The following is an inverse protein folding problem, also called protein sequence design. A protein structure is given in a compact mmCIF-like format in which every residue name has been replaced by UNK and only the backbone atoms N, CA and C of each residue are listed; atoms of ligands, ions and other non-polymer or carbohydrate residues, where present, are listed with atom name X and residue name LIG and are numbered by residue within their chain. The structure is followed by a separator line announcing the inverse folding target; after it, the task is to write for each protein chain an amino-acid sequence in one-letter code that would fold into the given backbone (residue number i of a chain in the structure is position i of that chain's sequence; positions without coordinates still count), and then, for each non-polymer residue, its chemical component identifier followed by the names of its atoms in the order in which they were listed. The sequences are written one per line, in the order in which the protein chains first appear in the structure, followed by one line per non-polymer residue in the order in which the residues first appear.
data_IF_281133970227
#
_entry.id   IF_281133970227
#
_cell.length_a   1.000
_cell.length_b   1.000
_cell.length_c   1.000
_cell.angle_alpha   90.00
_cell.angle_beta   90.00
_cell.angle_gamma   90.00
#
_symmetry.space_group_name_H-M   'P 1'
#
loop_
_entity.id
_entity.type
_entity.pdbx_description
1 polymer ?
#
# COMPACT_ATOMS: atom_id res chain seq x y z
N UNK A 1 3.88 -3.66 16.06
CA UNK A 1 5.04 -4.48 15.24
C UNK A 1 4.74 -5.37 14.51
N UNK A 2 5.74 -6.05 14.02
CA UNK A 2 5.53 -7.65 13.38
C UNK A 2 6.47 -7.81 14.06
N UNK A 3 6.31 -9.37 14.53
CA UNK A 3 7.55 -10.47 14.50
C UNK A 3 8.06 -11.29 13.75
N UNK A 4 8.21 -10.75 12.24
CA UNK A 4 8.66 -10.83 11.13
C UNK A 4 10.51 -10.11 10.58
N UNK A 5 11.10 -10.30 9.98
CA UNK A 5 12.15 -9.21 9.58
C UNK A 5 11.28 -8.31 9.01
N UNK A 6 10.08 -8.14 8.55
CA UNK A 6 9.58 -6.79 8.03
C UNK A 6 9.46 -5.89 8.92
N UNK A 7 9.26 -5.91 10.38
CA UNK A 7 9.44 -5.42 11.66
C UNK A 7 10.35 -4.68 12.00
N UNK A 8 11.52 -4.61 11.39
CA UNK A 8 12.98 -4.38 11.72
C UNK A 8 13.64 -3.21 10.70
N UNK A 9 12.93 -2.69 10.15
CA UNK A 9 12.85 -1.67 9.41
C UNK A 9 12.84 -0.13 9.74
N UNK A 10 13.41 1.09 9.62
CA UNK A 10 13.88 2.33 10.01
C UNK A 10 14.57 2.91 9.02
N UNK A 11 14.23 4.33 9.60
CA UNK A 11 14.98 5.44 8.69
C UNK A 11 16.52 5.73 8.94
N UNK A 12 17.21 5.22 9.66
CA UNK A 12 18.26 5.03 10.49
C UNK A 12 19.53 5.23 9.43
N UNK A 13 19.34 5.12 7.95
CA UNK A 13 20.13 5.06 7.01
C UNK A 13 20.10 6.22 6.43
N UNK A 14 19.37 6.88 6.57
CA UNK A 14 19.20 8.63 5.83
C UNK A 14 19.87 9.21 6.22
N UNK A 15 20.80 10.15 5.73
CA UNK A 15 21.39 11.16 6.09
C UNK A 15 21.05 12.52 5.83
N UNK A 16 19.88 12.86 5.70
CA UNK A 16 19.48 14.11 5.42
C UNK A 16 18.07 14.13 6.02
N UNK A 17 17.53 15.36 6.47
CA UNK A 17 16.34 15.57 7.09
C UNK A 17 15.01 16.04 5.65
N UNK A 18 13.64 15.03 5.66
CA UNK A 18 12.90 15.55 5.10
C UNK A 18 11.91 16.64 4.80
N UNK A 19 10.86 16.82 3.77
CA UNK A 19 10.21 18.19 4.38
C UNK A 19 9.49 17.65 5.65
N UNK A 20 9.27 17.11 6.29
CA UNK A 20 8.74 16.29 6.88
C UNK A 20 8.77 16.50 8.29
N UNK A 21 10.18 16.03 8.29
CA UNK A 21 11.24 16.21 9.32
C UNK A 21 11.48 18.01 9.93
N UNK A 22 11.39 18.50 8.97
CA UNK A 22 11.58 20.12 9.11
C UNK A 22 10.12 20.57 9.29
N UNK A 23 8.75 20.40 8.87
CA UNK A 23 7.83 20.15 9.71
C UNK A 23 7.55 20.04 11.16
N UNK A 24 8.11 19.06 11.23
CA UNK A 24 7.84 18.70 12.85
C UNK A 24 9.08 19.44 13.60
N UNK A 25 10.10 19.84 13.02
CA UNK A 25 11.23 20.57 13.96
C UNK A 25 10.45 22.38 14.10
N UNK A 26 10.18 22.69 12.89
CA UNK A 26 9.41 24.19 12.70
C UNK A 26 8.23 24.33 13.93
N UNK A 27 6.73 23.15 13.98
CA UNK A 27 5.88 23.04 14.77
C UNK A 27 6.53 23.13 16.35
N UNK A 28 7.90 22.70 16.46
CA UNK A 28 8.41 22.04 18.19
C UNK A 28 8.15 20.76 18.21
N UNK A 29 7.65 19.61 17.19
CA UNK A 29 7.22 18.40 17.60
C UNK A 29 5.65 18.38 17.38
N UNK A 30 4.92 19.70 17.28
CA UNK A 30 3.35 19.50 17.74
C UNK A 30 2.78 19.05 16.41
N UNK A 31 3.01 19.31 15.16
CA UNK A 31 2.92 18.51 13.70
C UNK A 31 3.03 16.94 14.09
N UNK A 32 1.61 16.58 13.59
CA UNK A 32 1.61 14.95 12.80
C UNK A 32 1.93 14.69 11.49
N UNK A 33 2.91 13.79 11.60
CA UNK A 33 3.25 13.34 10.38
C UNK A 33 3.02 12.01 10.34
N UNK A 34 3.00 11.34 9.47
CA UNK A 34 2.45 9.46 9.06
C UNK A 34 2.88 9.17 7.69
N UNK A 35 3.36 7.97 7.39
CA UNK A 35 3.64 7.35 6.05
C UNK A 35 2.63 6.17 5.80
N UNK A 36 2.09 5.99 4.98
CA UNK A 36 1.87 4.71 4.77
C UNK A 36 1.87 4.17 3.61
N UNK A 37 2.64 3.11 3.43
CA UNK A 37 2.34 2.34 1.68
C UNK A 37 2.85 0.88 2.22
N UNK A 38 2.32 0.01 0.57
CA UNK A 38 2.46 -1.40 0.89
C UNK A 38 4.19 -1.86 1.39
N UNK A 39 4.96 -1.18 0.47
CA UNK A 39 5.87 -0.80 0.56
C UNK A 39 6.93 -0.32 1.87
N UNK A 40 7.85 -0.76 2.50
CA UNK A 40 8.46 -0.13 3.92
C UNK A 40 9.18 0.89 3.36
N UNK A 41 9.76 1.20 2.56
CA UNK A 41 10.75 2.25 2.32
C UNK A 41 9.83 3.03 1.83
N UNK A 42 8.64 2.69 0.98
CA UNK A 42 7.45 3.97 0.91
C UNK A 42 6.62 4.75 1.76
N UNK A 43 6.57 4.17 3.09
CA UNK A 43 6.06 4.48 4.10
C UNK A 43 6.90 5.44 4.69
N UNK A 44 8.54 4.59 4.92
CA UNK A 44 10.07 5.02 6.11
C UNK A 44 10.09 6.38 5.51
N UNK A 45 10.67 6.16 4.20
CA UNK A 45 11.82 7.44 3.57
C UNK A 45 10.62 8.33 3.59
N UNK A 46 9.75 8.72 2.84
CA UNK A 46 9.03 10.17 2.79
C UNK A 46 8.64 10.69 4.16
N UNK A 47 7.94 9.82 4.85
CA UNK A 47 7.86 10.52 6.41
C UNK A 47 8.71 11.33 7.24
N UNK A 48 10.42 10.68 6.96
CA UNK A 48 11.37 11.07 7.67
C UNK A 48 11.78 10.00 8.90
N UNK A 49 12.58 11.09 9.50
CA UNK A 49 13.26 9.89 11.40
C UNK A 49 12.49 10.79 12.27
N UNK A 50 11.77 11.76 12.01
CA UNK A 50 10.91 12.28 13.55
C UNK A 50 9.39 11.86 13.26
N UNK A 51 8.87 11.38 12.32
CA UNK A 51 7.46 10.62 12.37
C UNK A 51 6.89 10.28 13.08
N UNK A 52 5.65 10.42 13.36
CA UNK A 52 4.87 10.08 14.61
C UNK A 52 4.98 8.36 14.24
N UNK A 53 4.25 8.05 13.51
CA UNK A 53 4.07 6.72 12.58
C UNK A 53 4.75 6.24 11.38
N UNK A 54 4.97 5.43 10.70
CA UNK A 54 5.15 4.98 9.41
C UNK A 54 4.73 3.60 9.21
N UNK A 55 3.91 3.03 8.60
CA UNK A 55 2.94 1.79 8.49
C UNK A 55 2.98 1.12 7.00
N UNK A 56 3.41 -0.02 7.20
CA UNK A 56 3.41 -0.93 5.77
C UNK A 56 3.27 -2.33 5.77
N UNK A 57 2.57 -2.68 4.95
CA UNK A 57 2.25 -4.01 5.05
C UNK A 57 2.84 -5.45 5.03
N UNK A 58 2.65 -6.04 5.95
CA UNK A 58 3.74 -7.47 5.93
C UNK A 58 3.10 -8.36 5.19
N UNK A 59 3.25 -8.47 4.28
CA UNK A 59 2.70 -9.76 3.19
C UNK A 59 2.82 -10.94 3.61
N UNK A 60 3.11 -11.60 4.90
CA UNK A 60 3.32 -13.11 5.32
C UNK A 60 1.52 -12.82 5.72
N UNK A 61 1.58 -11.93 6.45
CA UNK A 61 0.27 -11.85 7.74
C UNK A 61 -0.58 -11.23 6.83
N UNK A 62 -1.02 -10.16 5.98
CA UNK A 62 -2.10 -9.28 5.78
C UNK A 62 -2.27 -8.57 6.39
N UNK A 63 -1.12 -8.13 7.28
CA UNK A 63 -1.29 -6.70 8.05
C UNK A 63 -0.75 -5.90 8.01
N UNK A 64 -0.99 -4.52 8.54
CA UNK A 64 -0.14 -3.04 8.58
C UNK A 64 0.66 -3.41 9.82
N UNK A 65 1.60 -3.16 10.11
CA UNK A 65 2.65 -3.33 10.48
C UNK A 65 3.48 -1.84 10.92
N UNK A 66 4.32 -1.53 12.21
CA UNK A 66 5.28 -0.73 12.29
C UNK A 66 6.54 -1.41 13.04
N UNK A 67 7.21 -0.44 13.50
CA UNK A 67 8.05 -1.30 13.97
C UNK A 67 8.87 -0.20 15.12
N UNK A 68 9.63 -0.78 15.86
CA UNK A 68 10.19 -0.48 17.22
C UNK A 68 10.50 1.04 16.79
N UNK A 69 11.18 1.54 16.24
CA UNK A 69 11.67 2.91 15.73
C UNK A 69 10.61 3.95 16.22
N UNK A 70 9.34 3.98 15.62
CA UNK A 70 7.86 4.36 16.04
C UNK A 70 6.99 4.40 17.16
N UNK A 71 7.04 3.05 17.55
CA UNK A 71 6.13 2.04 18.35
C UNK A 71 6.81 1.04 19.33
N UNK A 72 6.16 1.02 20.63
CA UNK A 72 6.56 -0.57 21.42
C UNK A 72 5.12 -1.17 21.03
N UNK A 73 4.12 -0.94 20.31
CA UNK A 73 2.73 -1.26 20.38
C UNK A 73 1.73 -0.60 19.18
N UNK A 74 1.43 -1.46 18.36
CA UNK A 74 0.81 -1.03 17.39
C UNK A 74 -0.64 -0.02 18.27
N UNK A 75 -1.25 1.33 17.89
CA UNK A 75 -1.84 2.00 18.47
C UNK A 75 -3.66 1.06 17.85
N UNK A 76 -4.41 1.11 19.11
CA UNK A 76 -5.68 -0.01 18.86
C UNK A 76 -6.67 0.30 17.44
N UNK A 77 -6.23 1.54 16.86
CA UNK A 77 -7.40 1.79 15.29
C UNK A 77 -6.34 0.94 14.27
N UNK A 78 -5.03 0.58 14.75
CA UNK A 78 -4.08 0.21 13.30
C UNK A 78 -4.68 -1.27 13.82
N UNK A 79 -4.82 -2.02 14.81
CA UNK A 79 -5.25 -3.22 15.51
C UNK A 79 -6.91 -3.77 14.94
N UNK A 80 -7.78 -2.70 15.02
CA UNK A 80 -8.62 -2.98 14.34
C UNK A 80 -8.90 -2.83 12.73
N UNK A 81 -8.38 -2.12 12.57
CA UNK A 81 -8.07 -2.17 10.82
C UNK A 81 -7.67 -3.31 10.33
N UNK A 82 -6.30 -4.18 11.06
CA UNK A 82 -6.02 -5.38 10.46
C UNK A 82 -7.07 -6.48 11.16
N UNK A 83 -7.86 -6.32 12.31
CA UNK A 83 -8.98 -7.18 12.35
C UNK A 83 -10.23 -7.18 11.67
N UNK A 84 -10.43 -6.49 10.87
CA UNK A 84 -11.22 -6.03 9.70
C UNK A 84 -11.02 -7.30 8.34
N UNK A 85 -9.68 -7.06 8.25
CA UNK A 85 -9.37 -8.51 7.27
C UNK A 85 -9.79 -8.19 5.71
N UNK A 86 -9.62 -6.94 5.67
CA UNK A 86 -10.03 -6.13 4.48
C UNK A 86 -8.80 -6.66 3.18
N UNK A 87 -7.93 -6.97 3.66
CA UNK A 87 -7.32 -7.93 2.10
C UNK A 87 -8.44 -9.16 2.03
N UNK A 88 -8.82 -9.85 3.15
CA UNK A 88 -9.77 -10.91 2.21
C UNK A 88 -11.08 -10.62 1.81
N UNK A 89 -11.40 -9.43 1.94
CA UNK A 89 -13.06 -8.97 1.95
C UNK A 89 -12.25 -8.54 0.30
N UNK A 90 -11.28 -7.85 0.03
CA UNK A 90 -10.77 -7.53 -1.65
C UNK A 90 -10.62 -8.38 -2.61
N UNK A 91 -9.87 -9.29 -2.08
CA UNK A 91 -9.52 -10.93 -2.69
C UNK A 91 -11.10 -11.48 -3.39
N UNK A 92 -12.11 -11.02 -2.21
CA UNK A 92 -13.48 -11.88 -2.98
C UNK A 92 -14.05 -11.08 -3.78
N UNK A 93 -13.43 -10.10 -4.39
CA UNK A 93 -13.66 -9.33 -5.60
C UNK A 93 -13.51 -9.76 -6.88
N UNK A 94 -12.31 -10.59 -6.83
CA UNK A 94 -11.49 -11.13 -7.73
C UNK A 94 -10.90 -9.01 -8.63
N UNK A 95 -10.54 -9.79 -9.81
CA UNK A 95 -10.54 -8.73 -10.86
C UNK A 95 -10.48 -8.69 -12.06
N UNK A 96 -11.54 -8.21 -12.44
CA UNK A 96 -11.89 -7.74 -13.13
C UNK A 96 -11.69 -6.40 -14.01
N UNK A 97 -11.57 -6.14 -15.47
CA UNK A 97 -11.83 -4.52 -16.04
C UNK A 97 -12.71 -3.73 -15.48
N UNK A 98 -12.26 -2.49 -15.58
CA UNK A 98 -13.07 -1.69 -15.17
C UNK A 98 -14.22 -1.04 -16.07
N UNK A 99 -13.99 -0.92 -17.00
CA UNK A 99 -14.35 -0.82 -18.42
C UNK A 99 -14.93 -1.86 -19.05
N UNK A 100 -15.86 -2.14 -19.94
CA UNK A 100 -15.61 -3.14 -21.02
C UNK A 100 -14.12 -2.90 -21.76
N UNK A 101 -13.41 -4.61 -22.02
CA UNK A 101 -12.59 -4.54 -22.33
C UNK A 101 -11.76 -4.23 -23.67
N UNK A 102 -12.88 -4.15 -24.58
CA UNK A 102 -12.91 -3.23 -26.06
C UNK A 102 -12.62 -2.17 -25.73
N UNK A 103 -12.44 -1.59 -24.66
CA UNK A 103 -12.11 -0.02 -24.84
C UNK A 103 -10.49 0.11 -24.20
N UNK A 104 -9.76 -0.70 -24.03
CA UNK A 104 -8.50 -0.73 -23.72
C UNK A 104 -8.23 -0.51 -24.92
N UNK A 105 -7.88 0.27 -25.65
CA UNK A 105 -7.39 0.88 -26.75
C UNK A 105 -6.21 1.49 -27.07
N UNK A 106 -5.60 1.40 -25.57
CA UNK A 106 -4.04 1.78 -25.03
C UNK A 106 -3.05 1.11 -24.88
N UNK A 107 -3.50 -0.21 -24.61
CA UNK A 107 -2.59 -1.76 -24.36
C UNK A 107 -2.67 -2.46 -25.47
N UNK A 108 -1.85 -3.20 -25.31
CA UNK A 108 -1.78 -4.24 -26.22
C UNK A 108 -3.09 -5.83 -25.99
N UNK A 109 -3.19 -6.75 -26.93
CA UNK A 109 -4.06 -7.99 -26.67
C UNK A 109 -3.82 -8.44 -25.24
N UNK A 110 -4.87 -8.88 -24.14
CA UNK A 110 -5.21 -9.41 -22.82
C UNK A 110 -4.15 -10.07 -22.89
N UNK A 111 -3.63 -11.34 -23.48
CA UNK A 111 -2.84 -12.44 -23.05
C UNK A 111 -1.12 -12.19 -24.64
N UNK A 112 -0.08 -12.04 -23.41
CA UNK A 112 1.10 -11.57 -24.42
C UNK A 112 2.00 -12.96 -23.84
N UNK A 113 2.85 -13.25 -24.53
CA UNK A 113 3.87 -13.96 -24.20
C UNK A 113 4.84 -13.56 -23.09
N UNK A 114 4.90 -12.42 -22.89
CA UNK A 114 6.14 -11.75 -22.09
C UNK A 114 5.12 -11.32 -20.44
N UNK A 115 4.03 -11.46 -20.43
CA UNK A 115 3.58 -11.42 -19.56
C UNK A 115 3.48 -12.33 -18.32
N UNK A 116 4.22 -12.24 -17.41
CA UNK A 116 4.35 -12.88 -16.00
C UNK A 116 3.28 -13.37 -15.49
N UNK A 117 2.76 -14.44 -14.75
CA UNK A 117 1.90 -15.04 -14.03
C UNK A 117 1.33 -15.24 -12.71
N UNK A 118 1.49 -13.77 -12.47
CA UNK A 118 1.76 -13.56 -10.81
C UNK A 118 0.85 -14.81 -10.24
N UNK A 119 -0.14 -14.32 -11.04
CA UNK A 119 -1.90 -15.52 -9.74
C UNK A 119 -1.87 -17.10 -10.12
N UNK A 120 -0.72 -17.59 -11.28
CA UNK A 120 -1.00 -19.30 -11.27
C UNK A 120 -0.62 -19.08 -12.55
N UNK A 121 -0.26 -20.26 -13.20
CA UNK A 121 -0.08 -20.55 -14.92
C UNK A 121 -1.46 -20.63 -15.76
N UNK A 122 -2.07 -20.93 -15.08
CA UNK A 122 -3.83 -20.95 -15.21
C UNK A 122 -4.85 -19.03 -15.76
N UNK A 123 -3.52 -18.23 -15.00
CA UNK A 123 -4.25 -17.20 -14.63
C UNK A 123 -3.42 -16.14 -16.31
N UNK A 124 -4.09 -15.44 -17.38
CA UNK A 124 -3.34 -15.44 -18.25
C UNK A 124 -4.39 -14.18 -19.03
N UNK A 125 -4.79 -13.79 -18.52
CA UNK A 125 -5.63 -12.20 -18.70
C UNK A 125 -6.87 -12.16 -18.50
N UNK A 126 -7.46 -11.13 -18.16
CA UNK A 126 -8.95 -10.97 -17.44
C UNK A 126 -10.03 -12.28 -17.69
N UNK A 127 -10.91 -12.72 -16.69
CA UNK A 127 -11.07 -11.90 -15.41
C UNK A 127 -10.38 -12.44 -14.14
N UNK A 128 -9.24 -12.30 -13.51
CA UNK A 128 -8.73 -12.86 -12.46
C UNK A 128 -9.71 -12.89 -11.34
N UNK A 129 -9.78 -14.41 -11.06
CA UNK A 129 -10.15 -14.79 -9.44
C UNK A 129 -9.36 -14.88 -8.34
N UNK A 130 -9.20 -13.96 -7.61
CA UNK A 130 -8.08 -14.02 -6.51
C UNK A 130 -8.62 -14.86 -5.12
N UNK A 131 -9.94 -15.09 -4.70
CA UNK A 131 -10.77 -15.86 -3.69
C UNK A 131 -9.87 -16.98 -3.52
N UNK A 132 -8.70 -17.44 -3.97
CA UNK A 132 -8.15 -18.66 -4.05
C UNK A 132 -7.01 -18.50 -3.26
N UNK A 133 -6.13 -17.09 -2.92
CA UNK A 133 -5.34 -16.71 -1.82
C UNK A 133 -5.54 -16.39 -0.66
N UNK A 134 -6.82 -16.44 -0.03
CA UNK A 134 -6.69 -15.93 1.06
C UNK A 134 -6.54 -17.10 2.18
N UNK A 135 -5.92 -15.94 3.47
CA UNK A 135 -5.03 -17.29 4.07
C UNK A 135 -4.32 -17.62 3.73
N UNK A 136 -3.49 -17.88 2.81
CA UNK A 136 -2.52 -18.64 1.80
C UNK A 136 -1.66 -17.70 0.74
N UNK A 137 -1.62 -16.84 0.85
CA UNK A 137 -0.68 -16.00 0.04
C UNK A 137 -1.50 -14.49 0.62
N UNK A 138 -0.69 -13.50 0.65
CA UNK A 138 -1.18 -12.17 1.21
C UNK A 138 -0.07 -11.13 -0.03
N UNK A 139 0.40 -11.74 -0.28
CA UNK A 139 1.81 -10.93 -1.40
C UNK A 139 1.00 -10.46 -2.80
N UNK A 140 -0.11 -11.42 -2.74
CA UNK A 140 -0.56 -11.24 -4.49
C UNK A 140 -0.92 -10.00 -4.39
N UNK A 141 -2.18 -9.26 -3.41
CA UNK A 141 -2.64 -8.03 -3.28
C UNK A 141 -1.90 -7.18 -3.95
N UNK A 142 -0.91 -6.98 -3.96
CA UNK A 142 0.42 -6.41 -4.10
C UNK A 142 0.19 -5.92 -5.86
N UNK A 143 0.49 -7.11 -6.69
CA UNK A 143 0.39 -7.20 -8.08
C UNK A 143 -0.83 -6.49 -8.59
N UNK A 144 -1.89 -6.13 -7.81
CA UNK A 144 -3.73 -5.60 -8.18
C UNK A 144 -4.10 -4.39 -7.43
N UNK A 145 -4.78 -3.67 -8.90
CA UNK A 145 -5.24 -2.43 -7.94
C UNK A 145 -5.93 -2.40 -6.82
N UNK A 146 -6.49 -3.40 -6.20
CA UNK A 146 -6.73 -3.85 -4.45
C UNK A 146 -5.52 -3.08 -4.11
N UNK A 147 -4.27 -3.39 -4.07
CA UNK A 147 -3.16 -3.15 -3.45
C UNK A 147 -3.11 -1.21 -2.57
N UNK A 148 -3.49 -0.97 -4.10
CA UNK A 148 -3.71 0.61 -4.55
C UNK A 148 -5.28 1.19 -2.95
N UNK A 149 -5.86 0.22 -3.27
CA UNK A 149 -7.42 0.47 -2.67
C UNK A 149 -6.82 0.01 -1.03
N UNK A 150 -6.43 -1.04 -0.71
CA UNK A 150 -5.80 -1.23 0.63
C UNK A 150 -4.61 0.10 1.49
N UNK A 151 -4.23 0.69 0.28
CA UNK A 151 -2.99 1.56 0.66
C UNK A 151 -4.27 2.77 1.36
N UNK A 152 -5.63 3.06 0.07
CA UNK A 152 -6.07 4.02 0.55
C UNK A 152 -7.16 4.11 1.93
N UNK A 153 -7.11 2.83 1.55
CA UNK A 153 -8.42 2.56 3.22
C UNK A 153 -7.18 2.69 4.57
N UNK A 154 -6.23 2.39 4.64
CA UNK A 154 -5.49 2.81 5.90
C UNK A 154 -5.25 3.80 5.78
N UNK A 155 -4.78 5.00 4.47
CA UNK A 155 -4.06 6.23 4.56
C UNK A 155 -5.89 7.04 5.46
N UNK A 156 -6.89 6.78 4.75
CA UNK A 156 -8.14 7.29 5.59
C UNK A 156 -8.53 6.69 7.05
N UNK A 157 -8.13 5.72 7.24
CA UNK A 157 -8.18 5.32 8.99
C UNK A 157 -7.49 5.93 9.66
N UNK A 158 -5.86 6.37 9.13
CA UNK A 158 -5.31 7.12 9.60
C UNK A 158 -5.30 8.31 9.78
N UNK A 159 -6.04 9.29 8.72
CA UNK A 159 -6.36 10.73 8.87
C UNK A 159 -7.57 10.98 10.07
N UNK A 160 -8.62 9.78 9.94
CA UNK A 160 -9.55 10.05 11.19
C UNK A 160 -9.20 9.57 12.25
N UNK A 161 -8.38 8.86 12.70
CA UNK A 161 -8.11 8.17 13.80
C UNK A 161 -6.90 9.68 14.60
N UNK A 162 -6.00 9.55 13.88
CA UNK A 162 -5.25 10.69 14.39
C UNK A 162 -5.64 12.42 14.11
N UNK A 163 -6.82 11.96 13.85
CA UNK A 163 -7.28 13.41 13.74
C UNK A 163 -6.51 14.95 12.70
N UNK A 164 -5.51 14.03 11.69
CA UNK A 164 -5.24 14.63 10.83
C UNK A 164 -5.93 16.26 10.48
N UNK A 165 -5.30 17.57 10.74
CA UNK A 165 -5.79 18.67 9.83
C UNK A 165 -6.91 19.35 10.79
N UNK A 166 -7.28 18.55 11.75
CA UNK A 166 -8.87 19.19 12.76
C UNK A 166 -8.45 20.30 13.44
N UNK A 167 -7.27 21.08 13.56
CA UNK A 167 -6.65 21.80 14.69
C UNK A 167 -5.64 22.64 13.79
N UNK A 168 -5.66 23.45 14.46
CA UNK A 168 -4.68 24.76 13.92
C UNK A 168 -3.30 24.47 13.20
N UNK A 169 -2.38 23.77 13.76
CA UNK A 169 -1.22 23.19 13.50
C UNK A 169 -1.16 21.88 12.10
N UNK A 170 -0.49 22.46 11.09
CA UNK A 170 -0.42 21.42 10.27
C UNK A 170 0.21 20.55 9.90
N UNK A 171 -0.48 19.52 9.58
CA UNK A 171 0.16 18.05 9.39
C UNK A 171 0.19 17.59 8.45
N UNK A 172 1.17 16.57 8.23
CA UNK A 172 1.84 15.83 6.81
C UNK A 172 1.22 14.07 7.01
N UNK A 173 1.02 13.92 5.83
CA UNK A 173 0.37 12.10 5.32
C UNK A 173 0.86 12.31 4.05
N UNK A 174 1.97 11.60 4.42
CA UNK A 174 3.12 10.87 3.14
C UNK A 174 2.27 9.47 2.83
N UNK A 175 1.88 9.20 1.37
CA UNK A 175 0.77 7.95 1.03
C UNK A 175 1.54 7.59 0.00
N UNK A 176 2.05 6.65 -0.52
CA UNK A 176 2.80 5.70 -1.73
C UNK A 176 2.10 4.54 -2.05
N UNK A 177 1.19 4.78 -3.40
CA UNK A 177 0.45 4.21 -4.20
C UNK A 177 1.83 3.18 -4.72
N UNK A 178 2.01 1.49 -4.12
CA UNK A 178 2.90 0.64 -5.21
C UNK A 178 2.55 -0.53 -5.91
N UNK A 179 1.08 -0.63 -5.79
CA UNK A 179 0.45 -1.86 -6.93
C UNK A 179 0.77 -1.22 -8.48
N UNK A 180 0.84 -0.01 -8.80
CA UNK A 180 1.36 0.27 -10.38
C UNK A 180 3.08 0.06 -10.57
N UNK A 181 3.42 -0.27 -9.67
CA UNK A 181 5.25 -0.65 -9.82
C UNK A 181 4.88 -2.63 -9.96
N UNK A 182 4.63 -3.12 -9.28
CA UNK A 182 4.41 -4.56 -8.99
C UNK A 182 3.20 -4.85 -10.25
N UNK A 183 2.18 -4.78 -10.81
CA UNK A 183 1.61 -4.97 -11.66
C UNK A 183 2.40 -4.41 -12.93
N UNK A 184 2.96 -3.50 -12.86
CA UNK A 184 4.12 -3.15 -14.31
C UNK A 184 5.21 -3.83 -14.05
N UNK A 185 5.84 -4.38 -13.52
CA UNK A 185 6.73 -5.30 -13.26
C UNK A 185 6.38 -6.71 -13.81
N UNK A 186 5.22 -6.87 -13.54
CA UNK A 186 4.51 -8.32 -13.78
C UNK A 186 3.82 -8.72 -15.49
N UNK A 187 3.04 -7.46 -15.69
CA UNK A 187 2.46 -7.81 -17.01
C UNK A 187 3.25 -6.70 -17.83
N UNK A 188 4.12 -5.62 -17.51
CA UNK A 188 4.78 -4.37 -18.37
C UNK A 188 3.88 -3.33 -18.76
N UNK A 189 4.17 -2.41 -19.35
CA UNK A 189 3.37 -0.86 -19.15
C UNK A 189 2.63 -0.77 -20.42
N UNK A 190 2.42 -1.72 -20.97
CA UNK A 190 1.51 -1.38 -22.57
C UNK A 190 0.58 -2.65 -22.13
N UNK A 191 0.31 -3.30 -20.75
CA UNK A 191 -0.63 -3.98 -20.19
C UNK A 191 -2.28 -4.05 -20.25
N UNK A 192 -3.23 -4.41 -20.36
CA UNK A 192 -4.47 -4.04 -19.93
C UNK A 192 -4.70 -3.89 -18.30
N UNK A 193 -3.67 -4.40 -17.43
CA UNK A 193 -3.86 -4.76 -16.19
C UNK A 193 -2.92 -3.38 -15.39
N UNK A 194 -1.82 -2.94 -16.62
CA UNK A 194 -1.42 -1.27 -15.92
C UNK A 194 -2.31 -0.62 -16.25
N UNK A 195 -3.45 -0.58 -17.58
CA UNK A 195 -3.79 0.73 -18.03
C UNK A 195 -5.25 0.49 -17.18
N UNK A 196 -5.58 -0.57 -16.32
CA UNK A 196 -7.02 -1.02 -15.35
C UNK A 196 -6.59 -0.49 -14.42
N UNK A 197 -5.36 -0.83 -13.51
CA UNK A 197 -4.61 -0.02 -12.25
C UNK A 197 -4.44 1.40 -12.32
N UNK A 198 -4.14 1.71 -13.37
CA UNK A 198 -4.30 3.33 -13.70
C UNK A 198 -5.72 3.97 -13.31
N UNK A 199 -6.55 3.39 -14.33
CA UNK A 199 -8.28 3.93 -14.33
C UNK A 199 -8.42 3.69 -13.07
N UNK A 200 -7.92 3.03 -12.21
CA UNK A 200 -8.85 2.74 -10.31
C UNK A 200 -7.88 3.67 -9.49
N UNK A 201 -6.94 4.25 -9.94
CA UNK A 201 -6.05 5.18 -8.77
C UNK A 201 -6.48 6.43 -8.84
N UNK A 202 -7.37 6.41 -8.03
CA UNK A 202 -8.26 7.51 -7.57
C UNK A 202 -9.12 6.97 -5.93
#
# INVERSE_FOLDING_TARGET
GSNTAAGKMSPKNMLVTTICDELRLASNFKSKVIGVAIKDRGAILPAGHSANAAYWYDNKTGNWISSTWYMQQLPKWVQDFNNKKVTDSLYKLGWSTLYPIDQYTQSTSDEQSYEAKPFGSNAKGFPYDLSGFIGKNYNSISTTPHGNTLTMLMASAALEAEELGKDAITDFLAVSFSSPDYVGHSFGPNSIEVQDTYLRLG
#
